data_IF_634730715856
#
_entry.id   IF_634730715856
#
_cell.length_a   1.000
_cell.length_b   1.000
_cell.length_c   1.000
_cell.angle_alpha   90.00
_cell.angle_beta   90.00
_cell.angle_gamma   90.00
#
_symmetry.space_group_name_H-M   'P 1'
#
loop_
_entity.id
_entity.type
_entity.pdbx_description
1 polymer ?
#
# COMPACT_ATOMS: atom_id res chain seq x y z
N UNK A 1 -9.11 -17.67 -3.81
CA UNK A 1 -8.55 -16.69 -3.00
C UNK A 1 -9.26 -15.11 -3.40
N UNK A 2 -10.09 -14.73 -3.27
CA UNK A 2 -11.16 -13.37 -2.95
C UNK A 2 -9.78 -12.29 -2.58
N UNK A 3 -8.46 -11.37 -3.16
CA UNK A 3 -7.39 -11.02 -2.49
C UNK A 3 -7.85 -9.71 -2.78
N UNK A 4 -8.54 -9.25 -1.10
CA UNK A 4 -9.23 -7.97 -0.88
C UNK A 4 -7.72 -6.80 -1.17
N UNK A 5 -8.29 -6.20 -2.21
CA UNK A 5 -7.39 -4.71 -2.45
C UNK A 5 -7.25 -4.16 -1.00
N UNK A 6 -6.63 -3.82 -0.31
CA UNK A 6 -6.02 -3.36 0.90
C UNK A 6 -5.82 -1.84 0.45
N UNK A 7 -7.38 -1.04 1.01
CA UNK A 7 -7.30 0.40 0.92
C UNK A 7 -6.24 0.90 1.96
N UNK A 8 -5.16 2.09 1.92
CA UNK A 8 -4.33 2.15 3.08
C UNK A 8 -4.65 3.69 3.34
N UNK A 9 -4.70 4.24 4.36
CA UNK A 9 -4.06 5.24 4.54
C UNK A 9 -2.85 5.87 5.03
N UNK A 10 -2.09 6.89 4.44
CA UNK A 10 -1.03 7.54 5.01
C UNK A 10 -0.98 8.34 6.15
N UNK A 11 -0.42 7.91 7.40
CA UNK A 11 -0.83 8.36 8.53
C UNK A 11 0.01 10.04 8.84
N UNK A 12 -0.94 11.13 9.09
CA UNK A 12 -0.77 12.56 9.17
C UNK A 12 -1.14 12.84 8.14
N UNK A 13 -1.69 12.12 7.16
CA UNK A 13 -2.16 12.81 6.13
C UNK A 13 -3.83 12.39 5.55
N UNK A 14 -4.29 13.06 4.72
CA UNK A 14 -5.64 12.43 4.26
C UNK A 14 -5.59 12.16 2.69
N UNK A 15 -4.30 11.28 2.93
CA UNK A 15 -3.93 10.66 1.28
C UNK A 15 -4.44 8.87 1.63
N UNK A 16 -5.37 8.53 0.52
CA UNK A 16 -5.94 7.13 1.22
C UNK A 16 -5.23 7.12 -0.88
N UNK A 17 -5.20 5.41 -0.49
CA UNK A 17 -5.07 5.00 -1.79
C UNK A 17 -4.74 3.41 -1.70
N UNK A 18 -4.36 2.85 -2.87
CA UNK A 18 -4.72 1.36 -2.45
C UNK A 18 -3.70 0.65 -2.85
N UNK A 19 -2.81 -0.25 -2.27
CA UNK A 19 -1.48 -1.20 -2.33
C UNK A 19 -1.60 -1.70 -3.82
N UNK A 20 -0.88 -1.81 -4.45
CA UNK A 20 -0.78 -2.06 -6.20
C UNK A 20 0.41 -3.52 -6.03
N UNK A 21 -0.06 -3.74 -7.03
CA UNK A 21 0.36 -5.18 -7.09
C UNK A 21 0.67 -6.17 -8.62
N UNK A 22 1.62 -6.64 -8.92
CA UNK A 22 1.28 -6.65 -10.51
C UNK A 22 -0.05 -7.99 -10.56
N UNK A 23 -0.72 -7.98 -11.89
CA UNK A 23 -1.91 -9.26 -12.16
C UNK A 23 -1.39 -10.52 -11.91
N UNK A 24 -1.83 -11.25 -10.92
CA UNK A 24 -1.50 -12.32 -10.97
C UNK A 24 -0.29 -12.89 -10.03
N UNK A 25 -0.12 -12.04 -8.77
CA UNK A 25 1.40 -11.99 -8.07
C UNK A 25 0.55 -11.45 -6.82
N UNK A 26 1.34 -11.91 -5.54
CA UNK A 26 1.21 -11.06 -4.65
C UNK A 26 2.30 -9.86 -4.28
N UNK A 27 1.61 -8.70 -3.40
CA UNK A 27 2.61 -7.42 -3.54
C UNK A 27 3.61 -7.81 -3.52
N UNK A 28 4.55 -6.91 -4.13
CA UNK A 28 5.94 -6.85 -4.26
C UNK A 28 6.39 -5.70 -3.34
N UNK A 29 7.01 -6.26 -1.89
CA UNK A 29 7.66 -5.83 -1.18
C UNK A 29 8.76 -5.33 -1.12
N UNK A 30 9.43 -4.48 -1.27
CA UNK A 30 11.03 -4.11 -1.37
C UNK A 30 11.24 -3.98 0.03
N UNK A 31 12.53 -4.05 0.14
CA UNK A 31 13.82 -3.95 1.59
C UNK A 31 14.61 -2.32 0.84
N UNK A 32 14.79 -1.99 1.71
CA UNK A 32 16.25 -0.59 1.55
C UNK A 32 17.45 -1.18 1.72
N UNK A 33 18.28 -0.66 1.50
CA UNK A 33 19.75 -1.03 1.56
C UNK A 33 20.21 -1.00 2.77
N UNK A 34 19.83 0.47 3.57
CA UNK A 34 20.28 0.62 5.21
C UNK A 34 19.55 -0.32 6.38
N UNK A 35 18.10 -0.61 5.90
CA UNK A 35 17.35 -1.77 6.49
C UNK A 35 16.89 -2.85 5.79
N UNK A 36 17.59 -3.74 6.02
CA UNK A 36 16.62 -5.09 5.67
C UNK A 36 15.24 -5.57 6.09
N UNK A 37 14.86 -4.89 6.82
CA UNK A 37 13.25 -4.88 7.63
C UNK A 37 12.46 -3.92 7.45
N UNK A 38 12.71 -3.05 6.39
CA UNK A 38 11.80 -1.84 6.07
C UNK A 38 10.96 -2.86 4.94
N UNK A 39 9.93 -3.01 5.50
CA UNK A 39 8.77 -3.21 4.34
C UNK A 39 7.91 -2.12 3.18
N UNK A 40 9.33 -2.00 2.05
CA UNK A 40 8.22 -0.60 1.02
C UNK A 40 7.16 -1.17 0.17
N UNK A 41 6.16 -0.58 0.04
CA UNK A 41 5.19 -1.46 -1.22
C UNK A 41 4.83 -0.08 -1.77
N UNK A 42 4.13 -0.56 -2.89
CA UNK A 42 3.50 0.45 -3.93
C UNK A 42 2.50 0.95 -3.91
N UNK A 43 1.81 2.10 -3.31
CA UNK A 43 0.22 2.54 -2.87
C UNK A 43 -0.09 3.37 -4.36
N UNK A 44 -1.00 3.02 -5.29
CA UNK A 44 -1.56 3.64 -5.97
C UNK A 44 -2.46 4.95 -5.53
N UNK A 45 -3.13 5.78 -5.88
CA UNK A 45 -3.52 6.67 -5.68
C UNK A 45 -4.50 7.52 -6.93
N UNK A 46 -5.36 6.64 -6.98
CA UNK A 46 -6.59 6.92 -8.07
C UNK A 46 -6.73 8.52 -8.49
N UNK A 47 -6.74 9.47 -7.81
CA UNK A 47 -7.26 10.82 -7.96
C UNK A 47 -6.04 11.60 -8.63
N UNK A 48 -4.60 11.02 -8.46
CA UNK A 48 -3.59 11.52 -9.30
C UNK A 48 -3.41 10.57 -10.29
N UNK A 49 -3.72 9.56 -10.38
CA UNK A 49 -2.98 8.02 -11.38
C UNK A 49 -1.66 7.79 -11.25
N UNK A 50 -0.68 8.54 -9.82
CA UNK A 50 0.42 7.76 -9.67
C UNK A 50 0.17 6.89 -9.03
N UNK A 51 1.70 6.03 -8.90
CA UNK A 51 2.22 4.78 -7.77
C UNK A 51 3.21 5.86 -7.33
N UNK A 52 3.09 5.19 -5.81
CA UNK A 52 4.12 6.00 -5.02
C UNK A 52 4.35 4.87 -3.78
N UNK A 53 5.48 4.77 -3.35
CA UNK A 53 6.58 4.14 -2.43
C UNK A 53 6.76 4.54 -0.80
N UNK A 54 5.72 3.76 -0.04
CA UNK A 54 5.71 3.94 1.28
C UNK A 54 6.34 2.84 1.92
N UNK A 55 7.39 3.10 3.29
CA UNK A 55 7.26 2.13 4.32
C UNK A 55 5.98 1.95 5.11
N UNK A 56 5.76 0.66 5.20
CA UNK A 56 4.52 -0.28 5.43
C UNK A 56 4.25 0.29 7.02
N UNK A 57 5.10 0.52 7.45
CA UNK A 57 4.92 1.08 9.27
C UNK A 57 3.95 2.69 8.89
N UNK A 58 4.32 3.58 8.45
CA UNK A 58 3.62 4.68 7.76
C UNK A 58 2.14 4.81 7.27
N UNK A 59 1.78 3.28 6.67
CA UNK A 59 0.33 2.90 6.21
C UNK A 59 -0.94 2.54 7.54
N UNK A 60 -2.21 2.43 7.26
CA UNK A 60 -3.12 2.18 8.12
C UNK A 60 -3.55 1.62 7.16
N UNK A 61 -4.51 0.43 8.00
CA UNK A 61 -5.37 -0.06 6.78
C UNK A 61 -6.93 0.39 7.46
N UNK A 62 -7.43 1.19 6.01
CA UNK A 62 -8.79 2.12 5.96
C UNK A 62 -10.01 0.50 6.05
N UNK A 63 -10.23 0.32 7.10
CA UNK A 63 -11.43 -1.26 6.96
C UNK A 63 -11.98 -0.69 6.18
N UNK A 64 -12.33 -1.67 5.49
CA UNK A 64 -13.60 -1.84 4.31
C UNK A 64 -14.93 -2.03 4.60
N UNK A 65 -15.49 -1.27 4.76
CA UNK A 65 -16.97 -1.39 4.78
C UNK A 65 -17.58 -3.04 5.12
N UNK A 66 -18.21 -3.00 6.28
CA UNK A 66 -18.22 -4.47 6.70
C UNK A 66 -19.90 -4.31 6.23
N UNK A 67 -19.94 -4.83 4.70
CA UNK A 67 -21.36 -5.31 4.18
C UNK A 67 -21.51 -6.79 5.02
#
# INVERSE_FOLDING_TARGET
MSYKYRTVRVRGTELVGTIARKHGSAADIYETSKDLSTSVVPVFFEATGEIRFFDRSVLEDVAAPVT
#
